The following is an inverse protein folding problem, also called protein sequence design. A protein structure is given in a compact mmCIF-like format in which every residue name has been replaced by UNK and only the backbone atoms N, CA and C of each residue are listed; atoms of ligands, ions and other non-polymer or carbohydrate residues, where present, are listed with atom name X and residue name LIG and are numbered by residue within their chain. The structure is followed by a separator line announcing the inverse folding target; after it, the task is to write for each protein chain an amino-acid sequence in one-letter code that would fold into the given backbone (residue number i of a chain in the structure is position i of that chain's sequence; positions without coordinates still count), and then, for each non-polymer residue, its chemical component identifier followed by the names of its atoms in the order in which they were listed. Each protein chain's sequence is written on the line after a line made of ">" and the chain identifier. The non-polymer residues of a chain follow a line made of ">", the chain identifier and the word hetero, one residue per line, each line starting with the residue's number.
data_IF_734184912924
#
_entry.id   IF_734184912924
#
_cell.length_a   1.000
_cell.length_b   1.000
_cell.length_c   1.000
_cell.angle_alpha   90.00
_cell.angle_beta   90.00
_cell.angle_gamma   90.00
#
_symmetry.space_group_name_H-M   'P 1'
#
loop_
_entity.id
_entity.type
_entity.pdbx_description
1 polymer ?
#
# COMPACT_ATOMS: atom_id res chain seq x y z
N UNK A 1 15.41 -53.70 -3.40
CA UNK A 1 15.18 -52.82 -2.55
C UNK A 1 15.67 -52.25 -1.39
N UNK A 2 16.15 -50.67 -2.34
CA UNK A 2 15.30 -49.70 -1.82
C UNK A 2 14.65 -49.31 -0.32
N UNK A 3 15.16 -48.70 0.32
CA UNK A 3 14.43 -47.37 0.07
C UNK A 3 15.48 -46.29 0.02
N UNK A 4 15.28 -45.06 -0.42
CA UNK A 4 15.92 -43.15 -0.26
C UNK A 4 15.94 -42.95 0.99
N UNK A 5 17.14 -42.19 1.85
CA UNK A 5 16.62 -41.12 2.73
C UNK A 5 16.38 -39.67 1.98
N UNK A 6 14.84 -39.57 2.57
CA UNK A 6 14.52 -38.45 2.24
C UNK A 6 14.52 -37.25 3.21
N UNK A 7 15.85 -36.40 3.20
CA UNK A 7 16.57 -35.08 3.63
C UNK A 7 14.78 -34.08 3.39
N UNK A 8 13.77 -33.96 4.22
CA UNK A 8 13.25 -32.80 4.02
C UNK A 8 14.11 -31.34 4.32
N UNK A 9 14.51 -30.89 2.97
CA UNK A 9 14.86 -29.50 3.29
C UNK A 9 13.64 -28.53 3.60
N UNK A 10 14.15 -27.62 5.04
CA UNK A 10 13.69 -26.98 5.89
C UNK A 10 13.55 -25.60 4.45
N UNK A 11 12.16 -25.90 3.78
CA UNK A 11 12.05 -24.44 3.08
C UNK A 11 11.79 -23.40 4.48
N UNK A 12 13.00 -22.53 4.10
CA UNK A 12 12.75 -20.98 5.16
C UNK A 12 11.75 -19.93 4.32
N UNK A 13 10.47 -20.40 4.64
CA UNK A 13 9.76 -19.33 4.72
C UNK A 13 9.34 -18.43 5.73
N UNK A 14 10.76 -17.60 4.84
CA UNK A 14 11.04 -16.22 5.07
C UNK A 14 9.72 -15.45 5.72
N UNK A 15 8.72 -15.79 6.80
CA UNK A 15 7.54 -15.13 7.31
C UNK A 15 8.14 -13.73 7.67
N UNK A 16 8.51 -12.48 6.48
CA UNK A 16 8.73 -11.22 6.54
C UNK A 16 7.00 -11.01 7.64
N UNK A 17 7.34 -10.33 8.60
CA UNK A 17 6.65 -9.96 9.27
C UNK A 17 5.71 -9.01 8.41
N UNK A 18 4.52 -8.99 8.73
CA UNK A 18 3.06 -7.94 7.93
C UNK A 18 3.87 -6.62 8.07
N UNK A 19 3.37 -5.78 7.12
CA UNK A 19 3.76 -4.11 7.20
C UNK A 19 2.63 -3.94 8.20
N UNK A 20 2.77 -3.12 9.04
CA UNK A 20 2.55 -2.19 10.15
C UNK A 20 1.76 -0.74 8.91
N UNK A 21 0.40 -0.19 9.75
CA UNK A 21 -0.29 0.82 8.83
C UNK A 21 0.87 2.11 9.18
N UNK A 22 1.57 2.05 9.85
CA UNK A 22 2.49 3.23 10.36
C UNK A 22 3.46 3.15 9.72
N UNK A 23 4.38 1.95 9.53
CA UNK A 23 5.08 1.97 7.67
C UNK A 23 4.79 2.31 6.85
N UNK A 24 3.25 2.05 5.96
CA UNK A 24 2.72 2.27 4.66
C UNK A 24 2.42 4.21 4.95
N UNK A 25 1.85 4.48 6.21
CA UNK A 25 1.45 5.71 6.47
C UNK A 25 3.08 6.74 6.61
N UNK A 26 4.24 6.14 6.96
CA UNK A 26 5.39 6.98 6.21
C UNK A 26 5.55 7.26 4.68
N UNK A 27 5.39 6.20 4.21
CA UNK A 27 5.72 6.20 2.57
C UNK A 27 4.77 7.21 2.28
N UNK A 28 3.32 7.11 2.46
CA UNK A 28 2.72 8.55 1.91
C UNK A 28 3.13 9.93 2.81
N UNK A 29 3.26 9.59 3.70
CA UNK A 29 4.04 11.09 3.85
C UNK A 29 5.53 11.45 3.39
N UNK A 30 6.42 10.50 3.29
CA UNK A 30 7.45 10.88 2.40
C UNK A 30 6.57 11.66 1.00
N UNK A 31 6.10 10.77 0.15
CA UNK A 31 5.06 11.78 -1.13
C UNK A 31 4.78 12.90 -0.45
N UNK A 32 3.77 12.73 0.49
CA UNK A 32 3.58 14.36 0.52
C UNK A 32 4.20 15.66 0.99
N UNK A 33 5.88 15.11 1.31
CA UNK A 33 6.86 15.78 1.14
C UNK A 33 8.05 16.18 0.09
N UNK A 34 7.41 15.54 -1.15
CA UNK A 34 8.18 15.26 -2.25
C UNK A 34 9.04 14.84 -2.50
N UNK A 35 9.67 13.57 -1.04
CA UNK A 35 10.92 12.91 -1.22
C UNK A 35 10.96 11.79 -1.90
N UNK A 36 9.77 11.47 -2.00
CA UNK A 36 9.61 9.69 -3.05
C UNK A 36 8.76 10.02 -4.10
N UNK A 37 8.96 9.43 -4.90
CA UNK A 37 8.23 9.49 -6.49
C UNK A 37 7.21 8.88 -6.55
N UNK A 38 5.91 9.21 -6.82
CA UNK A 38 4.80 8.57 -7.08
C UNK A 38 4.45 8.73 -8.35
N UNK A 39 3.99 7.23 -8.76
CA UNK A 39 3.46 7.19 -10.53
C UNK A 39 2.09 6.84 -10.26
N UNK A 40 1.25 6.78 -11.38
CA UNK A 40 -0.08 5.91 -11.79
C UNK A 40 -0.13 4.49 -12.14
N UNK A 41 -0.55 3.69 -11.91
CA UNK A 41 -0.42 2.39 -12.33
C UNK A 41 -1.94 2.07 -12.59
N UNK A 42 -2.99 2.68 -12.34
CA UNK A 42 -4.24 2.55 -12.67
C UNK A 42 -4.55 2.83 -14.39
N UNK A 43 -5.15 2.19 -15.20
CA UNK A 43 -5.92 3.20 -16.25
C UNK A 43 -6.38 4.35 -16.62
N UNK A 44 -7.77 4.33 -15.59
CA UNK A 44 -8.27 5.04 -15.74
C UNK A 44 -7.80 6.71 -15.08
N UNK A 45 -7.69 7.67 -15.02
CA UNK A 45 -7.03 8.71 -14.10
C UNK A 45 -8.10 8.54 -12.97
N UNK A 46 -8.12 9.76 -11.86
CA UNK A 46 -8.49 9.68 -10.73
C UNK A 46 -10.33 10.12 -10.62
N UNK A 47 -10.13 11.51 -11.97
CA UNK A 47 -11.73 11.58 -12.12
C UNK A 47 -12.47 10.73 -12.78
N UNK A 48 -11.28 9.87 -13.74
CA UNK A 48 -12.70 8.98 -14.57
C UNK A 48 -12.88 7.88 -13.66
N UNK A 49 -12.42 7.53 -12.68
CA UNK A 49 -12.31 6.44 -11.50
C UNK A 49 -14.00 7.35 -10.88
N UNK A 50 -13.96 8.11 -10.17
CA UNK A 50 -14.70 8.78 -9.70
C UNK A 50 -15.00 7.89 -8.20
N UNK A 51 -15.24 6.89 -7.71
CA UNK A 51 -15.61 5.99 -6.87
C UNK A 51 -15.30 4.45 -7.25
N UNK A 52 -13.78 4.49 -6.88
CA UNK A 52 -13.38 2.97 -6.61
C UNK A 52 -11.94 3.03 -6.31
N UNK A 53 -10.92 1.80 -6.75
CA UNK A 53 -9.45 1.64 -6.56
C UNK A 53 -9.10 2.79 -7.51
N UNK A 54 -7.91 3.51 -6.96
CA UNK A 54 -6.77 3.91 -7.47
C UNK A 54 -5.48 3.49 -7.18
N UNK A 55 -4.62 2.91 -7.90
CA UNK A 55 -3.50 2.33 -7.71
C UNK A 55 -2.19 3.18 -8.09
N UNK A 56 -1.48 3.34 -7.37
CA UNK A 56 0.12 4.03 -7.51
C UNK A 56 1.20 3.25 -7.19
N UNK A 57 2.54 3.20 -7.66
CA UNK A 57 3.58 2.83 -7.39
C UNK A 57 4.44 3.97 -6.77
N UNK A 58 4.99 3.35 -5.73
CA UNK A 58 6.11 4.74 -5.23
C UNK A 58 7.71 4.24 -4.63
N UNK A 59 7.99 4.17 -5.89
CA UNK A 59 9.86 3.66 -5.41
C UNK A 59 9.82 2.19 -5.50
N UNK A 60 8.49 1.13 -6.41
CA UNK A 60 8.56 0.19 -6.02
C UNK A 60 7.85 -0.39 -4.46
N UNK A 61 7.06 0.48 -4.20
CA UNK A 61 5.73 0.16 -2.91
C UNK A 61 4.47 0.20 -3.91
N UNK A 62 3.93 -0.61 -4.15
CA UNK A 62 2.42 -0.55 -4.81
C UNK A 62 1.17 -0.26 -4.05
N UNK A 63 0.89 0.89 -4.21
CA UNK A 63 -0.43 1.26 -2.90
C UNK A 63 -1.57 1.34 -3.51
N UNK A 64 -2.75 0.51 -2.94
CA UNK A 64 -4.25 0.39 -3.70
C UNK A 64 -4.65 1.66 -2.55
N UNK A 65 -5.35 2.83 -3.14
CA UNK A 65 -6.43 3.57 -2.68
C UNK A 65 -7.90 3.44 -2.94
N UNK A 66 -8.69 3.39 -2.18
CA UNK A 66 -10.12 3.83 -2.68
C UNK A 66 -10.41 5.64 -2.71
N UNK A 67 -10.66 5.91 -3.59
CA UNK A 67 -11.43 7.11 -4.42
C UNK A 67 -13.20 6.81 -3.95
N UNK A 68 -13.93 7.79 -3.48
CA UNK A 68 -15.14 7.53 -2.68
C UNK A 68 -15.81 9.06 -3.44
N UNK A 69 -16.67 9.15 -4.49
CA UNK A 69 -16.71 10.55 -5.12
C UNK A 69 -15.65 11.47 -5.25
N UNK A 70 -14.58 11.66 -5.61
CA UNK A 70 -13.40 12.40 -5.88
C UNK A 70 -13.16 12.48 -4.70
N UNK A 71 -12.86 11.72 -3.49
CA UNK A 71 -12.09 11.94 -2.40
C UNK A 71 -11.34 11.04 -1.80
N UNK A 72 -9.99 11.21 -1.36
CA UNK A 72 -9.89 10.07 -0.96
C UNK A 72 -10.31 9.40 0.59
N UNK A 73 -10.33 8.44 0.80
CA UNK A 73 -10.97 7.23 1.54
C UNK A 73 -10.05 6.90 2.59
N UNK A 74 -9.78 5.64 2.27
CA UNK A 74 -8.96 4.89 2.61
C UNK A 74 -7.79 4.11 2.05
N UNK A 75 -6.32 3.53 2.69
CA UNK A 75 -5.86 2.57 2.02
C UNK A 75 -6.63 1.31 1.69
N UNK A 76 -6.52 0.84 0.59
CA UNK A 76 -7.07 -0.93 0.88
C UNK A 76 -5.78 -1.84 1.25
N UNK A 77 -4.83 -1.56 0.49
CA UNK A 77 -3.64 -2.40 0.23
C UNK A 77 -2.40 -1.74 -0.09
N UNK A 78 -1.63 -2.29 0.58
CA UNK A 78 -0.37 -1.82 0.45
C UNK A 78 1.08 -2.83 0.10
N UNK A 79 1.71 -3.19 -1.05
CA UNK A 79 2.95 -4.03 -0.84
C UNK A 79 4.12 -3.43 -0.90
N UNK A 80 4.71 -3.53 -0.31
CA UNK A 80 6.48 -3.27 -0.34
C UNK A 80 7.32 -3.96 -1.25
N UNK A 81 8.30 -3.35 -1.66
CA UNK A 81 9.28 -3.78 -2.71
C UNK A 81 9.82 -5.12 -2.05
N UNK A 82 10.22 -5.60 -1.02
CA UNK A 82 10.50 -6.65 -0.64
C UNK A 82 9.30 -7.73 -0.49
N UNK A 83 8.16 -7.46 -0.81
CA UNK A 83 6.90 -8.49 -1.06
C UNK A 83 6.07 -8.26 0.13
N UNK A 84 6.75 -7.79 0.97
CA UNK A 84 5.73 -7.46 2.67
C UNK A 84 4.21 -6.89 2.46
N UNK A 85 3.35 -7.21 3.07
CA UNK A 85 2.03 -6.65 2.75
C UNK A 85 1.42 -6.39 3.84
N UNK A 86 0.49 -4.98 3.52
CA UNK A 86 -0.66 -4.42 4.75
C UNK A 86 -2.10 -4.69 3.88
N UNK A 87 -2.95 -4.89 4.54
CA UNK A 87 -4.50 -4.87 4.10
C UNK A 87 -5.27 -3.95 5.10
N UNK A 88 -6.91 -3.32 4.65
CA UNK A 88 -7.58 -2.82 5.17
C UNK A 88 -8.21 -4.28 6.19
N UNK A 89 -8.47 -5.53 5.55
CA UNK A 89 -9.37 -6.40 6.24
C UNK A 89 -8.12 -7.61 6.75
N UNK A 90 -6.95 -7.26 6.97
CA UNK A 90 -6.06 -7.92 8.03
C UNK A 90 -6.38 -8.25 9.33
N UNK A 91 -7.62 -7.95 9.91
CA UNK A 91 -8.24 -7.86 11.17
C UNK A 91 -7.25 -7.06 11.83
N UNK A 92 -8.12 -6.27 13.17
CA UNK A 92 -7.65 -5.49 14.10
C UNK A 92 -6.20 -5.22 14.71
N UNK A 93 -5.24 -6.11 14.51
CA UNK A 93 -4.48 -6.10 14.84
C UNK A 93 -3.62 -5.00 14.30
N UNK A 94 -3.21 -4.39 13.72
CA UNK A 94 -2.87 -2.97 13.20
C UNK A 94 -3.98 -1.94 12.73
N UNK A 95 -5.11 -2.26 13.28
CA UNK A 95 -6.67 -1.92 12.38
C UNK A 95 -6.50 -0.33 12.61
N UNK A 96 -5.87 0.48 11.96
CA UNK A 96 -5.54 2.06 11.85
C UNK A 96 -5.78 1.88 10.29
N UNK A 97 -6.35 2.64 9.35
CA UNK A 97 -5.84 3.11 7.76
C UNK A 97 -4.45 3.90 7.90
N UNK A 98 -3.71 3.53 7.08
CA UNK A 98 -2.75 4.41 7.37
C UNK A 98 -3.06 5.99 6.31
N UNK A 99 -3.91 6.05 5.95
CA UNK A 99 -4.68 7.73 5.57
C UNK A 99 -4.99 8.24 6.75
N UNK A 100 -5.79 7.22 7.87
CA UNK A 100 -6.19 8.14 8.49
C UNK A 100 -4.95 8.80 9.37
N UNK A 101 -4.00 8.24 9.50
CA UNK A 101 -2.67 8.72 10.58
C UNK A 101 -2.05 10.13 9.60
N UNK A 102 -2.09 10.28 8.49
CA UNK A 102 -2.09 11.52 7.72
C UNK A 102 -1.96 13.13 8.74
N UNK A 103 -1.83 14.22 8.96
CA UNK A 103 -2.29 15.34 9.06
C UNK A 103 -3.00 15.71 7.53
N UNK A 104 -3.90 16.56 8.52
CA UNK A 104 -5.12 16.98 7.23
C UNK A 104 -4.48 17.59 6.03
N UNK A 105 -3.34 18.41 6.62
CA UNK A 105 -2.25 19.22 5.28
C UNK A 105 -2.27 18.32 4.75
N UNK A 106 -1.09 16.75 5.16
CA UNK A 106 -0.78 15.51 4.40
C UNK A 106 -1.55 15.04 3.66
N UNK A 107 -2.97 14.65 4.12
CA UNK A 107 -4.12 13.92 3.46
C UNK A 107 -4.54 15.05 2.39
N UNK A 108 -4.58 16.16 2.22
CA UNK A 108 -5.08 17.39 1.34
C UNK A 108 -3.93 17.45 0.40
N UNK A 109 -2.71 17.39 0.46
CA UNK A 109 -1.42 17.39 -0.40
C UNK A 109 -1.67 15.79 -0.87
N UNK A 110 -1.63 14.89 -0.44
CA UNK A 110 -1.53 13.65 -1.02
C UNK A 110 -2.79 13.40 -2.27
N UNK A 111 -4.10 14.07 -1.49
CA UNK A 111 -5.45 14.27 -2.68
C UNK A 111 -5.28 14.54 -4.24
N UNK A 112 -4.30 15.97 -3.43
CA UNK A 112 -3.87 16.58 -4.89
C UNK A 112 -2.85 16.35 -5.85
N UNK A 113 -1.65 15.46 -5.02
CA UNK A 113 -0.98 14.73 -6.06
C UNK A 113 -1.59 13.65 -6.77
N UNK A 114 -2.66 12.65 -5.53
CA UNK A 114 -3.14 11.76 -6.59
C UNK A 114 -4.14 12.33 -8.10
N UNK A 115 -4.64 13.54 -7.63
CA UNK A 115 -5.59 13.79 -8.94
C UNK A 115 -4.46 14.49 -10.04
N UNK A 116 -3.69 15.00 -9.88
CA UNK A 116 -2.96 15.19 -10.87
C UNK A 116 -1.89 13.95 -11.59
N UNK A 117 -2.35 12.71 -11.43
CA UNK A 117 -1.39 11.71 -12.18
C UNK A 117 -2.28 11.17 -13.43
#
# INVERSE_FOLDING_TARGET
>A
MAAHSSQVGSVSENTAAELSAREVCQVLREVTFERRMMTKESQASWDEIYAGYFVVSVEGWRISIYNDCDTLDYCEECISSDGRRWSFDSGDRFGTDPIALLSTWQHQTLERLLKAL
#
